data_IF_531839295431
#
_entry.id   IF_531839295431
#
_cell.length_a   1.000
_cell.length_b   1.000
_cell.length_c   1.000
_cell.angle_alpha   90.00
_cell.angle_beta   90.00
_cell.angle_gamma   90.00
#
_symmetry.space_group_name_H-M   'P 1'
#
loop_
_entity.id
_entity.type
_entity.pdbx_description
1 polymer ?
#
# COMPACT_ATOMS: atom_id res chain seq x y z
N UNK A 1 15.40 24.67 26.67
CA UNK A 1 16.20 24.48 25.73
C UNK A 1 16.25 23.36 24.96
N UNK A 2 15.46 22.92 23.69
CA UNK A 2 15.57 21.87 22.83
C UNK A 2 16.88 21.99 21.94
N UNK A 3 17.73 21.29 22.11
CA UNK A 3 18.94 21.25 21.48
C UNK A 3 19.25 21.04 20.10
N UNK A 4 18.84 21.56 18.97
CA UNK A 4 18.85 21.08 17.74
C UNK A 4 20.71 20.67 17.39
N UNK A 5 21.21 20.93 18.43
CA UNK A 5 22.55 21.00 17.59
C UNK A 5 23.58 19.33 17.60
N UNK A 6 22.64 18.43 17.83
CA UNK A 6 22.96 17.42 17.31
C UNK A 6 22.72 16.42 16.06
N UNK A 7 21.82 17.14 15.21
CA UNK A 7 21.24 16.82 13.82
C UNK A 7 22.13 16.91 12.81
N UNK A 8 23.85 17.07 13.25
CA UNK A 8 24.61 16.94 12.18
C UNK A 8 25.16 16.24 11.89
N UNK A 9 25.17 14.91 11.90
CA UNK A 9 25.41 13.55 11.23
C UNK A 9 24.04 12.86 11.41
N UNK A 10 23.40 13.27 9.85
CA UNK A 10 22.47 12.37 9.42
C UNK A 10 23.54 11.17 8.53
N UNK A 11 23.58 9.61 9.30
CA UNK A 11 23.74 8.86 8.34
C UNK A 11 23.49 8.80 7.18
N UNK A 12 23.78 7.98 6.29
CA UNK A 12 24.00 8.16 4.88
C UNK A 12 22.15 6.86 4.80
N UNK A 13 21.05 7.06 4.57
CA UNK A 13 19.51 6.43 4.56
C UNK A 13 18.82 7.24 5.36
N UNK A 14 19.10 7.96 6.36
CA UNK A 14 18.17 8.50 7.11
C UNK A 14 17.25 9.74 6.48
N UNK A 15 17.87 10.23 5.48
CA UNK A 15 16.69 11.16 4.02
C UNK A 15 15.69 10.35 3.86
N UNK A 16 16.07 9.25 2.84
CA UNK A 16 15.29 8.24 2.37
C UNK A 16 14.12 8.18 3.23
N UNK A 17 14.52 7.29 4.51
CA UNK A 17 13.41 6.89 5.41
C UNK A 17 12.39 7.88 5.85
N UNK A 18 12.66 9.00 6.33
CA UNK A 18 12.30 9.93 6.00
C UNK A 18 11.09 10.24 5.38
N UNK A 19 11.85 10.24 3.73
CA UNK A 19 11.07 10.80 2.47
C UNK A 19 9.68 9.57 2.52
N UNK A 20 10.34 8.24 2.14
CA UNK A 20 9.32 7.51 2.61
C UNK A 20 8.04 7.38 3.49
N UNK A 21 8.38 7.25 4.35
CA UNK A 21 7.00 7.75 5.94
C UNK A 21 6.34 9.43 5.48
N UNK A 22 6.80 10.50 5.43
CA UNK A 22 6.43 11.55 4.90
C UNK A 22 5.02 11.22 3.34
N UNK A 23 6.22 10.48 2.26
CA UNK A 23 5.37 10.31 1.27
C UNK A 23 4.15 8.79 1.36
N UNK A 24 4.11 8.01 1.79
CA UNK A 24 3.29 6.97 2.18
C UNK A 24 2.02 7.47 3.19
N UNK A 25 2.79 8.37 4.06
CA UNK A 25 1.49 9.44 4.91
C UNK A 25 0.51 10.14 4.11
N UNK A 26 1.41 11.10 2.76
CA UNK A 26 0.56 12.19 2.08
C UNK A 26 -0.57 11.51 1.27
N UNK A 27 0.37 9.75 0.77
CA UNK A 27 -0.38 9.55 -0.29
C UNK A 27 -1.90 8.61 0.40
N UNK A 28 -1.92 8.07 1.20
CA UNK A 28 -2.79 7.49 2.09
C UNK A 28 -3.56 8.78 2.75
N UNK A 29 -3.19 9.92 2.60
CA UNK A 29 -4.39 10.77 2.74
C UNK A 29 -5.18 11.22 2.09
N UNK A 30 -4.33 11.19 1.00
CA UNK A 30 -4.54 11.44 -0.36
C UNK A 30 -5.86 10.70 -1.03
N UNK A 31 -5.30 9.09 -0.83
CA UNK A 31 -6.63 8.08 -0.83
C UNK A 31 -7.93 8.20 -0.06
N UNK A 32 -7.55 8.69 1.51
CA UNK A 32 -8.71 8.47 2.26
C UNK A 32 -9.84 10.14 1.74
N UNK A 33 -9.41 10.59 1.08
CA UNK A 33 -9.51 12.06 0.82
C UNK A 33 -10.81 11.83 -0.35
N UNK A 34 -9.92 10.86 -0.87
CA UNK A 34 -10.75 10.46 -2.61
C UNK A 34 -12.14 9.78 -2.03
N UNK A 35 -11.87 8.75 -1.10
CA UNK A 35 -12.94 8.09 -0.53
C UNK A 35 -13.91 8.33 0.08
N UNK A 36 -14.06 9.58 0.83
CA UNK A 36 -14.44 10.31 1.50
C UNK A 36 -15.71 11.57 0.66
N UNK A 37 -14.99 11.63 -0.62
CA UNK A 37 -15.23 12.17 -1.67
C UNK A 37 -16.45 11.07 -2.50
N UNK A 38 -15.87 10.35 -2.46
CA UNK A 38 -16.79 9.15 -3.19
C UNK A 38 -16.45 9.36 -4.70
N UNK A 39 -15.21 10.06 -4.99
CA UNK A 39 -14.40 10.66 -6.52
C UNK A 39 -14.03 9.13 -7.29
N UNK A 40 -14.05 8.14 -6.77
CA UNK A 40 -13.36 6.67 -7.21
C UNK A 40 -13.95 6.41 -8.42
N UNK A 41 -14.76 6.93 -8.69
CA UNK A 41 -15.73 6.61 -10.14
C UNK A 41 -15.02 7.54 -11.54
N UNK A 42 -14.75 8.70 -10.63
CA UNK A 42 -13.97 9.69 -11.77
C UNK A 42 -12.81 9.30 -12.56
N UNK A 43 -11.85 8.63 -11.69
CA UNK A 43 -10.81 8.72 -11.81
C UNK A 43 -10.25 7.03 -12.23
N UNK A 44 -11.03 5.94 -11.43
CA UNK A 44 -10.44 4.57 -12.19
C UNK A 44 -11.90 4.03 -12.33
N UNK A 45 -12.02 4.18 -14.13
CA UNK A 45 -13.10 3.91 -14.55
C UNK A 45 -13.06 2.10 -14.84
N UNK A 46 -14.05 1.50 -14.01
CA UNK A 46 -14.18 0.32 -13.38
C UNK A 46 -14.27 -0.73 -15.00
N UNK A 47 -14.15 -0.65 -15.67
CA UNK A 47 -13.75 -1.52 -17.52
C UNK A 47 -12.55 -2.09 -17.51
N UNK A 48 -11.31 -0.96 -17.20
CA UNK A 48 -10.23 -1.22 -16.91
C UNK A 48 -9.13 -2.30 -15.91
N UNK A 49 -10.01 -1.31 -14.65
CA UNK A 49 -9.55 -2.06 -13.18
C UNK A 49 -10.07 -1.39 -12.26
N UNK A 50 -10.02 -2.84 -11.11
CA UNK A 50 -10.59 -2.57 -9.87
C UNK A 50 -10.52 -1.41 -8.88
N UNK A 51 -10.92 -0.79 -8.28
CA UNK A 51 -9.91 -0.19 -6.99
C UNK A 51 -9.26 -0.88 -6.05
N UNK A 52 -9.93 -2.44 -5.67
CA UNK A 52 -9.01 -3.44 -4.90
C UNK A 52 -7.70 -4.00 -5.72
N UNK A 53 -7.63 -4.06 -6.87
CA UNK A 53 -6.28 -4.39 -7.47
C UNK A 53 -5.30 -2.81 -7.36
N UNK A 54 -5.34 -1.77 -7.50
CA UNK A 54 -4.96 -0.55 -7.39
C UNK A 54 -4.38 -0.07 -5.93
N UNK A 55 -5.34 -0.59 -4.69
CA UNK A 55 -4.16 -0.63 -3.60
C UNK A 55 -3.76 -2.18 -3.26
N UNK A 56 -3.92 -3.02 -4.00
CA UNK A 56 -3.25 -4.39 -3.61
C UNK A 56 -1.82 -3.94 -4.63
N UNK A 57 -1.42 -2.76 -5.46
CA UNK A 57 -0.44 -2.72 -6.06
C UNK A 57 0.40 -1.71 -5.25
N UNK A 58 -0.14 -0.98 -4.80
CA UNK A 58 -0.33 0.04 -3.46
C UNK A 58 0.43 0.03 -2.63
N UNK A 59 -0.29 -1.04 -1.61
CA UNK A 59 0.12 -1.74 -0.53
C UNK A 59 1.73 -2.61 -0.89
N UNK A 60 1.53 -3.28 -1.82
CA UNK A 60 3.09 -3.94 -2.38
C UNK A 60 4.18 -3.12 -2.64
N UNK A 61 4.10 -1.68 -2.92
CA UNK A 61 4.67 -1.12 -3.59
C UNK A 61 5.44 -0.42 -2.02
N UNK A 62 4.52 -0.29 -1.43
CA UNK A 62 4.78 0.63 0.05
C UNK A 62 5.59 -0.33 0.89
N UNK A 63 4.99 -1.54 0.89
CA UNK A 63 5.84 -2.85 1.58
C UNK A 63 7.02 -2.83 0.97
N UNK A 64 7.80 -3.23 0.15
CA UNK A 64 8.73 -3.05 -0.72
C UNK A 64 9.63 -2.03 -0.35
N UNK A 65 9.27 -0.78 -0.21
CA UNK A 65 9.95 0.73 0.19
C UNK A 65 10.08 0.56 1.57
N UNK A 66 9.43 0.31 2.60
CA UNK A 66 9.65 -0.25 4.31
C UNK A 66 10.47 -1.70 4.27
N UNK A 67 10.57 -2.19 3.69
CA UNK A 67 11.42 -3.36 3.16
C UNK A 67 13.31 -2.74 2.84
N UNK A 68 13.45 -1.93 2.16
CA UNK A 68 14.49 -1.37 1.96
C UNK A 68 14.77 -0.27 3.07
N UNK A 69 13.86 0.28 3.74
CA UNK A 69 14.02 1.41 4.63
C UNK A 69 14.51 0.58 6.14
N UNK A 70 13.83 -0.65 6.22
CA UNK A 70 14.44 -1.53 7.18
C UNK A 70 16.02 -2.25 7.13
N UNK A 71 16.10 -2.48 5.96
CA UNK A 71 17.46 -2.54 5.44
C UNK A 71 18.52 -1.99 5.52
N UNK A 72 18.06 -0.49 5.47
CA UNK A 72 19.22 0.97 5.61
C UNK A 72 18.92 0.74 7.29
N UNK A 73 18.27 0.54 7.52
CA UNK A 73 18.26 0.81 9.44
C UNK A 73 19.32 -0.26 10.03
N UNK A 74 19.08 -1.20 9.35
CA UNK A 74 20.45 -2.22 9.78
C UNK A 74 21.80 -2.31 9.84
N UNK A 75 21.75 -1.36 8.01
CA UNK A 75 23.22 -1.70 7.84
C UNK A 75 23.63 -0.16 8.02
N UNK A 76 23.15 1.10 8.17
CA UNK A 76 22.91 2.24 9.24
C UNK A 76 23.82 2.18 10.23
N UNK A 77 23.55 1.76 11.24
CA UNK A 77 23.67 0.52 12.72
C UNK A 77 24.85 1.32 12.96
N UNK A 78 25.82 0.52 11.80
CA UNK A 78 27.69 0.82 12.20
C UNK A 78 28.10 2.38 11.76
N UNK A 79 27.26 3.53 11.31
CA UNK A 79 27.59 4.77 11.20
C UNK A 79 26.59 5.66 12.00
N UNK A 80 26.25 5.23 13.39
CA UNK A 80 25.34 6.45 13.81
C UNK A 80 24.75 6.04 15.61
N UNK A 81 23.95 6.62 15.88
CA UNK A 81 23.27 6.22 17.09
C UNK A 81 22.30 5.21 17.22
N UNK A 82 22.90 3.95 18.08
CA UNK A 82 22.09 2.88 17.40
C UNK A 82 20.98 2.85 17.99
N UNK A 83 20.18 3.33 18.76
CA UNK A 83 18.94 3.16 19.78
C UNK A 83 17.64 4.15 18.36
N UNK A 84 18.64 5.24 18.26
CA UNK A 84 17.70 6.22 16.91
C UNK A 84 16.88 4.99 15.66
N UNK A 85 17.89 4.42 15.07
CA UNK A 85 18.43 3.04 13.55
C UNK A 85 17.21 2.25 14.82
N UNK A 86 17.64 1.59 15.99
CA UNK A 86 16.52 0.78 15.88
C UNK A 86 15.24 1.12 16.31
N UNK A 87 15.03 2.01 16.97
CA UNK A 87 13.44 2.65 16.59
C UNK A 87 12.99 3.40 15.46
N UNK A 88 13.28 3.48 14.47
CA UNK A 88 13.59 3.45 13.33
C UNK A 88 12.90 2.15 12.28
N UNK A 89 14.32 1.54 12.66
CA UNK A 89 14.05 -0.37 12.26
C UNK A 89 12.51 -1.01 12.67
N UNK A 90 12.11 -0.52 13.72
CA UNK A 90 11.12 -1.15 14.30
C UNK A 90 10.04 -0.87 14.22
N UNK A 91 9.80 0.77 13.33
CA UNK A 91 8.79 1.13 13.00
C UNK A 91 8.71 0.87 11.48
N UNK A 92 9.96 0.79 10.30
CA UNK A 92 9.50 0.29 9.45
C UNK A 92 8.98 -1.71 9.45
N UNK A 93 9.61 -2.30 10.40
CA UNK A 93 8.71 -3.61 10.31
C UNK A 93 7.47 -3.52 10.60
N UNK A 94 7.00 -2.95 11.31
CA UNK A 94 5.62 -2.83 12.00
C UNK A 94 5.01 -2.26 10.44
N UNK A 95 5.67 -1.10 9.69
CA UNK A 95 4.85 -0.66 8.69
C UNK A 95 4.79 -1.74 7.53
N UNK A 96 6.20 -2.46 7.12
CA UNK A 96 5.94 -3.65 6.77
C UNK A 96 4.81 -4.63 6.48
N UNK A 97 5.05 -5.08 7.68
CA UNK A 97 3.86 -6.30 8.15
C UNK A 97 2.49 -5.76 8.16
N UNK A 98 2.28 -4.79 8.04
CA UNK A 98 1.02 -3.70 8.09
C UNK A 98 0.31 -3.62 6.45
N UNK A 99 0.96 -3.35 5.69
CA UNK A 99 1.01 -3.47 4.05
C UNK A 99 1.30 -4.25 3.63
N UNK A 100 1.84 -5.78 4.27
CA UNK A 100 2.08 -7.24 3.50
C UNK A 100 0.87 -7.60 4.21
N UNK A 101 -0.04 -6.76 5.25
CA UNK A 101 -1.69 -7.54 5.07
C UNK A 101 -2.42 -7.08 4.87
N UNK A 102 -2.19 -5.36 4.04
CA UNK A 102 -3.30 -4.62 3.39
C UNK A 102 -2.67 -5.70 2.49
N UNK A 103 -2.19 -5.53 1.60
CA UNK A 103 -1.91 -6.77 0.10
C UNK A 103 -2.79 -8.02 0.40
N UNK A 104 -2.72 -8.95 1.40
CA UNK A 104 -3.47 -9.87 1.11
C UNK A 104 -4.87 -9.59 1.35
N UNK A 105 -4.98 -8.96 2.11
CA UNK A 105 -6.79 -8.48 1.90
C UNK A 105 -7.09 -7.94 0.80
N UNK A 106 -6.69 -6.87 -0.26
CA UNK A 106 -6.79 -6.54 -1.39
C UNK A 106 -6.90 -7.47 -2.38
N UNK A 107 -5.74 -8.01 -2.34
CA UNK A 107 -5.45 -9.88 -3.27
C UNK A 107 -6.60 -10.60 -3.20
N UNK A 108 -7.03 -10.98 -1.46
CA UNK A 108 -8.31 -11.74 -1.59
C UNK A 108 -9.78 -11.07 -1.75
N UNK A 109 -10.06 -9.47 -1.54
CA UNK A 109 -11.49 -8.97 -2.23
C UNK A 109 -11.25 -9.19 -3.85
N UNK A 110 -9.86 -8.45 -4.57
CA UNK A 110 -9.86 -8.71 -5.64
C UNK A 110 -10.69 -10.23 -6.38
N UNK A 111 -9.83 -11.72 -5.78
CA UNK A 111 -10.46 -12.41 -6.33
C UNK A 111 -11.57 -12.92 -6.03
N UNK A 112 -11.90 -12.65 -4.90
CA UNK A 112 -13.70 -12.40 -4.63
C UNK A 112 -14.62 -11.99 -5.70
N UNK A 113 -14.05 -10.73 -6.25
CA UNK A 113 -15.13 -9.74 -6.74
C UNK A 113 -14.87 -10.57 -8.38
N UNK A 114 -13.43 -11.28 -8.60
CA UNK A 114 -13.89 -11.65 -10.29
C UNK A 114 -14.09 -12.93 -10.26
N UNK A 115 -14.04 -14.08 -8.97
CA UNK A 115 -15.30 -14.83 -9.21
C UNK A 115 -17.01 -14.43 -9.14
N UNK A 116 -17.62 -13.56 -8.32
CA UNK A 116 -19.01 -12.95 -8.32
C UNK A 116 -18.92 -12.30 -9.71
N UNK A 117 -17.91 -12.15 -10.93
CA UNK A 117 -18.30 -11.07 -12.09
C UNK A 117 -17.97 -12.67 -13.33
N UNK A 118 -17.52 -14.00 -12.54
CA UNK A 118 -17.50 -14.57 -13.31
C UNK A 118 -18.78 -15.29 -13.35
N UNK A 119 -19.66 -15.73 -11.84
CA UNK A 119 -20.66 -16.64 -12.30
C UNK A 119 -22.24 -15.66 -12.45
N UNK A 120 -21.72 -14.30 -12.34
CA UNK A 120 -23.09 -13.32 -13.01
C UNK A 120 -22.75 -13.53 -14.70
N UNK A 121 -21.95 -13.20 -15.06
CA UNK A 121 -21.16 -13.71 -16.69
C UNK A 121 -22.23 -15.19 -17.10
N UNK A 122 -22.09 -16.70 -16.25
CA UNK A 122 -22.69 -17.71 -16.69
C UNK A 122 -23.64 -17.59 -16.25
N UNK A 123 -24.70 -17.00 -15.45
CA UNK A 123 -26.13 -16.71 -15.10
C UNK A 123 -26.69 -16.09 -16.22
N UNK A 124 -26.14 -14.66 -16.58
CA UNK A 124 -26.42 -14.04 -17.46
C UNK A 124 -26.40 -15.01 -19.05
N UNK A 125 -25.43 -15.36 -19.20
CA UNK A 125 -25.32 -16.93 -20.51
C UNK A 125 -26.77 -17.57 -20.21
N UNK A 126 -26.51 -18.07 -19.07
CA UNK A 126 -28.19 -19.08 -19.33
C UNK A 126 -28.97 -18.63 -18.99
N UNK A 127 -29.47 -17.21 -18.73
CA UNK A 127 -30.47 -16.72 -18.64
C UNK A 127 -30.65 -16.26 -20.30
N UNK A 128 -29.75 -16.00 -21.22
CA UNK A 128 -30.29 -15.44 -22.71
C UNK A 128 -30.17 -16.91 -23.66
N UNK A 129 -29.79 -18.14 -22.84
CA UNK A 129 -30.23 -19.37 -23.69
C UNK A 129 -31.69 -19.87 -23.59
N UNK A 130 -32.59 -19.45 -22.58
CA UNK A 130 -33.92 -20.37 -22.65
C UNK A 130 -34.74 -19.81 -23.14
N UNK A 131 -35.05 -18.67 -23.69
CA UNK A 131 -36.37 -17.96 -24.52
C UNK A 131 -36.27 -18.19 -26.38
N UNK A 132 -36.84 -19.74 -26.77
CA UNK A 132 -37.04 -19.76 -28.14
C UNK A 132 -36.18 -20.78 -29.27
N UNK A 133 -36.89 -22.19 -28.49
CA UNK A 133 -36.97 -23.34 -29.71
C UNK A 133 -37.70 -24.44 -29.23
N UNK A 134 -38.89 -23.53 -29.56
CA UNK A 134 -39.75 -24.32 -30.54
C UNK A 134 -40.07 -23.78 -31.87
#
# INVERSE_FOLDING_TARGET
>A
MLSLGLAHYQPAGTEFIWFVALFSLIFELIIVAFFALEIEDLIVPKKLCTWPLVECFLSLLFSILFFICMWLCVNGSEYGSTTAFSIAGFFCMTNFILYAFDFALFLRIHISLTRLYETSVHEAALNRTSYGAP
#
